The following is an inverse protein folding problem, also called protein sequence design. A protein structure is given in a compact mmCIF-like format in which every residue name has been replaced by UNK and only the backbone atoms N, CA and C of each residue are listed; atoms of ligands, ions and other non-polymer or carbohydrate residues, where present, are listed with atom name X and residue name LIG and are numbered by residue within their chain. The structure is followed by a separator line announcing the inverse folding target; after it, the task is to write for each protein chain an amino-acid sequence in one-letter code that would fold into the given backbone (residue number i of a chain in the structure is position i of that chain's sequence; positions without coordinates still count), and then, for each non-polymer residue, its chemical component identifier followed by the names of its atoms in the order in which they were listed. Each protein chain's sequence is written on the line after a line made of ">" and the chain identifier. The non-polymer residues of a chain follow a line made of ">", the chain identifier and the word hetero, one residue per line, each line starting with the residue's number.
data_IF_471132555622
#
_entry.id   IF_471132555622
#
_cell.length_a   1.000
_cell.length_b   1.000
_cell.length_c   1.000
_cell.angle_alpha   90.00
_cell.angle_beta   90.00
_cell.angle_gamma   90.00
#
_symmetry.space_group_name_H-M   'P 1'
#
loop_
_entity.id
_entity.type
_entity.pdbx_description
1 polymer ?
#
# COMPACT_ATOMS: atom_id res chain seq x y z
N UNK A 1 -8.26 14.93 28.95
CA UNK A 1 -8.79 13.92 28.35
C UNK A 1 -7.85 13.45 26.52
N UNK A 2 -6.90 13.23 26.55
CA UNK A 2 -6.52 12.53 25.51
C UNK A 2 -6.65 11.52 25.33
N UNK A 3 -7.31 10.86 24.41
CA UNK A 3 -7.16 9.15 23.69
C UNK A 3 -6.19 8.87 23.08
N UNK A 4 -5.11 7.88 23.67
CA UNK A 4 -4.28 7.41 22.69
C UNK A 4 -4.74 6.49 21.81
N UNK A 5 -4.51 7.20 20.76
CA UNK A 5 -4.21 6.32 19.42
C UNK A 5 -3.03 5.42 19.18
N UNK A 6 -3.16 4.13 20.10
CA UNK A 6 -2.55 2.97 19.92
C UNK A 6 -2.23 2.95 18.75
N UNK A 7 -1.38 3.14 17.64
CA UNK A 7 -0.89 2.77 16.35
C UNK A 7 -1.21 0.96 16.48
N UNK A 8 -1.39 0.17 15.69
CA UNK A 8 -1.22 -0.90 15.51
C UNK A 8 -0.18 -1.95 15.04
N UNK A 9 0.02 -2.62 15.71
CA UNK A 9 1.44 -3.63 15.37
C UNK A 9 1.20 -4.06 14.20
N UNK A 10 2.70 -4.16 13.53
CA UNK A 10 2.98 -4.93 11.96
C UNK A 10 1.89 -6.15 11.97
N UNK A 11 2.06 -7.02 13.06
CA UNK A 11 1.31 -7.96 13.11
C UNK A 11 -0.24 -8.11 12.74
N UNK A 12 -0.98 -6.65 13.83
CA UNK A 12 -2.09 -6.61 13.66
C UNK A 12 -2.54 -6.07 12.35
N UNK A 13 -1.85 -4.94 11.93
CA UNK A 13 -2.36 -4.71 10.55
C UNK A 13 -1.97 -5.83 9.39
N UNK A 14 -1.10 -6.71 9.32
CA UNK A 14 -1.02 -8.06 8.21
C UNK A 14 -2.72 -9.09 9.00
N UNK A 15 -2.95 -9.08 10.15
CA UNK A 15 -4.24 -10.12 10.68
C UNK A 15 -5.35 -9.32 10.29
N UNK A 16 -5.37 -7.80 9.88
CA UNK A 16 -6.62 -7.20 10.20
C UNK A 16 -6.53 -7.08 8.11
N UNK A 17 -5.39 -7.18 7.41
CA UNK A 17 -5.40 -7.30 6.14
C UNK A 17 -5.88 -8.64 5.62
N UNK A 18 -5.44 -9.87 5.75
CA UNK A 18 -5.71 -11.38 5.75
C UNK A 18 -7.35 -11.48 6.36
N UNK A 19 -7.65 -10.82 7.50
CA UNK A 19 -9.35 -10.61 7.66
C UNK A 19 -10.37 -10.24 6.64
N UNK A 20 -9.95 -9.00 6.02
CA UNK A 20 -10.72 -8.44 4.48
C UNK A 20 -10.77 -8.78 3.51
N UNK A 21 -9.26 -9.51 3.56
CA UNK A 21 -9.16 -10.64 2.02
C UNK A 21 -10.42 -11.66 2.16
N UNK A 22 -9.90 -12.22 3.43
CA UNK A 22 -10.82 -13.83 3.75
C UNK A 22 -12.54 -13.27 3.55
N UNK A 23 -12.95 -12.38 4.18
CA UNK A 23 -13.98 -11.38 4.02
C UNK A 23 -14.50 -11.28 2.84
N UNK A 24 -13.61 -10.41 2.29
CA UNK A 24 -13.93 -10.60 0.90
C UNK A 24 -14.38 -11.49 -0.19
N UNK A 25 -13.42 -12.75 0.12
CA UNK A 25 -13.24 -13.99 -0.52
C UNK A 25 -14.69 -14.74 -0.28
N UNK A 26 -14.77 -14.64 0.83
CA UNK A 26 -15.96 -14.81 1.33
C UNK A 26 -17.44 -14.93 1.39
N UNK A 27 -17.25 -13.43 0.69
CA UNK A 27 -18.69 -12.51 0.12
C UNK A 27 -18.79 -13.00 -1.69
N UNK A 28 -18.10 -13.44 -1.92
CA UNK A 28 -17.56 -13.68 -3.48
C UNK A 28 -17.93 -15.25 -3.62
N UNK A 29 -17.48 -15.54 -2.53
CA UNK A 29 -18.01 -17.56 -2.42
C UNK A 29 -19.97 -17.34 -2.46
N UNK A 30 -20.58 -16.57 -2.02
CA UNK A 30 -21.46 -16.62 -1.31
C UNK A 30 -22.47 -15.95 -2.54
N UNK A 31 -22.35 -15.53 -3.59
CA UNK A 31 -22.64 -14.85 -4.48
C UNK A 31 -22.62 -15.74 -5.90
N UNK A 32 -23.53 -16.24 -6.30
CA UNK A 32 -23.71 -17.30 -7.48
C UNK A 32 -23.86 -16.43 -8.93
N UNK A 33 -23.60 -15.32 -8.82
CA UNK A 33 -23.58 -14.36 -9.69
C UNK A 33 -22.79 -14.97 -10.87
N UNK A 34 -23.11 -15.15 -12.34
CA UNK A 34 -22.15 -15.18 -13.44
C UNK A 34 -22.29 -14.13 -14.54
N UNK A 35 -21.57 -14.00 -15.06
CA UNK A 35 -21.70 -12.75 -16.46
C UNK A 35 -21.96 -13.21 -17.38
N UNK A 36 -22.73 -12.99 -18.46
CA UNK A 36 -23.18 -13.32 -19.84
C UNK A 36 -22.08 -13.69 -20.35
N UNK A 37 -21.90 -14.42 -21.12
CA UNK A 37 -20.68 -14.97 -22.42
C UNK A 37 -21.56 -16.00 -23.62
N UNK A 38 -20.41 -15.67 -24.07
CA UNK A 38 -21.08 -17.11 -25.12
C UNK A 38 -20.36 -17.87 -26.01
N UNK A 39 -20.57 -19.29 -26.22
CA UNK A 39 -19.04 -20.24 -27.00
C UNK A 39 -20.07 -20.77 -28.35
N UNK A 40 -18.75 -21.00 -29.11
CA UNK A 40 -19.33 -21.70 -30.23
C UNK A 40 -18.99 -23.18 -30.47
N UNK A 41 -19.93 -23.67 -30.70
CA UNK A 41 -19.85 -24.77 -31.31
C UNK A 41 -20.17 -25.32 -33.01
N UNK A 42 -19.21 -26.17 -33.29
CA UNK A 42 -19.19 -26.67 -35.15
C UNK A 42 -20.12 -27.58 -35.52
N UNK A 43 -20.89 -27.87 -35.96
CA UNK A 43 -21.78 -28.46 -36.23
C UNK A 43 -21.79 -28.22 -38.36
N UNK A 44 -21.97 -29.91 -38.75
CA UNK A 44 -21.72 -29.85 -40.35
C UNK A 44 -21.03 -28.61 -40.93
N UNK A 45 -20.09 -28.25 -40.71
CA UNK A 45 -19.52 -26.92 -41.72
C UNK A 45 -20.56 -26.01 -40.86
N UNK A 46 -21.00 -25.70 -40.08
CA UNK A 46 -21.71 -24.32 -39.76
C UNK A 46 -21.25 -24.30 -38.14
N UNK A 47 -21.09 -22.95 -37.98
CA UNK A 47 -20.96 -22.01 -36.65
C UNK A 47 -22.02 -21.62 -35.98
N UNK A 48 -22.18 -22.21 -34.66
CA UNK A 48 -23.39 -22.07 -33.67
C UNK A 48 -23.12 -21.39 -32.68
N UNK A 49 -23.37 -20.32 -32.32
CA UNK A 49 -23.37 -19.67 -31.09
C UNK A 49 -24.15 -19.62 -29.79
N UNK A 50 -23.61 -20.12 -28.65
CA UNK A 50 -24.95 -20.53 -27.72
C UNK A 50 -24.55 -19.03 -26.83
N UNK A 51 -25.67 -18.75 -26.90
CA UNK A 51 -25.89 -17.04 -25.75
C UNK A 51 -26.14 -17.72 -24.05
N UNK A 52 -25.03 -17.49 -23.19
CA UNK A 52 -25.45 -17.62 -21.91
C UNK A 52 -25.41 -16.46 -21.47
N UNK A 53 -26.65 -16.24 -21.07
CA UNK A 53 -27.36 -15.08 -20.06
C UNK A 53 -26.88 -14.88 -18.75
N UNK A 54 -26.89 -13.47 -18.30
CA UNK A 54 -26.08 -13.30 -16.66
C UNK A 54 -27.05 -14.01 -15.68
N UNK A 55 -26.23 -14.53 -14.64
CA UNK A 55 -27.13 -14.93 -13.50
C UNK A 55 -26.94 -14.09 -12.47
N UNK A 56 -28.17 -13.97 -12.15
CA UNK A 56 -28.58 -13.16 -11.20
C UNK A 56 -27.71 -11.98 -11.10
N UNK A 57 -27.22 -11.30 -10.09
CA UNK A 57 -26.62 -10.09 -10.31
C UNK A 57 -25.24 -9.60 -11.88
N UNK A 58 -24.91 -10.80 -12.35
CA UNK A 58 -24.06 -10.48 -13.41
C UNK A 58 -24.11 -9.96 -14.23
N UNK A 59 -23.19 -9.18 -14.97
CA UNK A 59 -23.12 -8.26 -16.19
C UNK A 59 -23.35 -8.92 -17.48
N UNK A 60 -23.63 -8.24 -18.11
CA UNK A 60 -24.83 -8.35 -19.59
C UNK A 60 -23.31 -8.63 -20.61
N UNK A 61 -23.60 -9.49 -21.57
CA UNK A 61 -22.95 -10.00 -22.36
C UNK A 61 -22.59 -9.30 -23.44
N UNK A 62 -21.01 -9.08 -23.40
CA UNK A 62 -20.39 -7.14 -23.50
C UNK A 62 -20.77 -7.69 -25.39
N UNK A 63 -21.19 -6.42 -26.57
CA UNK A 63 -21.51 -6.67 -27.72
C UNK A 63 -19.69 -6.23 -28.36
N UNK A 64 -18.71 -5.51 -27.90
CA UNK A 64 -17.55 -5.53 -28.15
C UNK A 64 -16.90 -6.61 -28.05
N UNK A 65 -17.01 -7.07 -26.91
CA UNK A 65 -15.82 -7.95 -26.48
C UNK A 65 -16.20 -9.68 -27.44
N UNK A 66 -17.32 -9.58 -27.88
CA UNK A 66 -18.22 -10.68 -28.66
C UNK A 66 -18.02 -10.57 -30.05
N UNK A 67 -18.12 -9.35 -30.63
CA UNK A 67 -17.17 -9.16 -31.92
C UNK A 67 -15.99 -9.21 -32.05
N UNK A 68 -15.19 -8.94 -30.99
CA UNK A 68 -13.63 -9.16 -31.06
C UNK A 68 -13.36 -10.66 -31.02
N UNK A 69 -14.37 -11.32 -30.15
CA UNK A 69 -14.10 -13.18 -29.94
C UNK A 69 -14.51 -13.41 -31.51
N UNK A 70 -15.32 -13.80 -32.37
CA UNK A 70 -15.83 -13.84 -33.07
C UNK A 70 -14.82 -13.72 -34.65
N UNK A 71 -14.56 -12.30 -34.29
CA UNK A 71 -13.24 -11.91 -35.64
C UNK A 71 -11.89 -12.57 -35.10
N UNK A 72 -11.05 -12.72 -33.85
CA UNK A 72 -10.29 -13.35 -33.55
C UNK A 72 -10.02 -15.11 -34.14
N UNK A 73 -11.38 -15.60 -34.10
CA UNK A 73 -11.45 -17.25 -34.76
C UNK A 73 -11.62 -16.95 -35.98
N UNK A 74 -11.84 -16.21 -37.15
CA UNK A 74 -12.71 -15.90 -38.24
C UNK A 74 -13.99 -15.97 -38.46
N UNK A 75 -14.80 -15.91 -37.64
CA UNK A 75 -16.19 -15.87 -37.51
C UNK A 75 -16.64 -14.60 -37.98
N UNK A 76 -17.05 -14.33 -39.28
CA UNK A 76 -17.15 -12.51 -39.31
C UNK A 76 -18.33 -12.57 -40.50
N UNK A 77 -18.89 -13.61 -40.89
CA UNK A 77 -19.91 -13.52 -41.95
C UNK A 77 -21.20 -13.94 -40.84
N UNK A 78 -21.64 -13.61 -40.03
CA UNK A 78 -23.00 -13.15 -39.06
C UNK A 78 -23.71 -12.23 -39.57
N UNK A 79 -25.16 -12.39 -38.85
CA UNK A 79 -25.93 -11.51 -38.92
C UNK A 79 -26.17 -10.50 -37.66
N UNK A 80 -25.60 -9.39 -37.70
CA UNK A 80 -24.84 -9.02 -36.66
C UNK A 80 -25.83 -8.19 -35.90
N UNK A 81 -27.23 -8.22 -36.30
CA UNK A 81 -28.20 -7.64 -35.68
C UNK A 81 -29.59 -8.67 -35.59
N UNK A 82 -29.52 -9.78 -35.57
CA UNK A 82 -29.96 -11.14 -34.62
C UNK A 82 -28.82 -11.53 -33.80
N UNK A 83 -27.55 -11.22 -33.66
CA UNK A 83 -26.75 -11.60 -32.80
C UNK A 83 -26.92 -10.48 -31.63
N UNK A 84 -27.15 -8.93 -31.79
CA UNK A 84 -27.48 -8.44 -30.86
C UNK A 84 -28.65 -8.43 -30.29
N UNK A 85 -29.87 -8.82 -31.05
CA UNK A 85 -30.83 -9.24 -30.56
C UNK A 85 -31.59 -10.38 -29.31
N UNK A 86 -30.53 -11.09 -29.80
CA UNK A 86 -30.27 -12.76 -29.28
C UNK A 86 -29.75 -12.54 -28.03
N UNK A 87 -28.30 -11.72 -27.65
CA UNK A 87 -27.85 -10.92 -26.65
C UNK A 87 -28.14 -10.21 -25.48
N UNK A 88 -29.09 -9.28 -26.03
CA UNK A 88 -30.43 -8.67 -25.48
C UNK A 88 -31.37 -8.76 -24.81
N UNK A 89 -31.83 -10.23 -25.05
CA UNK A 89 -32.87 -11.31 -25.06
C UNK A 89 -32.82 -11.34 -23.36
N UNK A 90 -31.64 -11.57 -23.06
CA UNK A 90 -31.75 -12.07 -21.49
C UNK A 90 -32.05 -13.44 -21.37
N UNK A 91 -32.23 -14.57 -22.43
CA UNK A 91 -32.62 -15.85 -22.58
C UNK A 91 -31.58 -16.88 -23.15
N UNK A 92 -30.92 -17.72 -22.62
CA UNK A 92 -30.26 -18.81 -23.06
C UNK A 92 -31.14 -18.91 -24.60
N UNK A 93 -30.09 -19.27 -25.86
CA UNK A 93 -30.31 -19.43 -26.88
C UNK A 93 -29.06 -19.62 -28.34
N UNK A 94 -29.67 -20.51 -29.22
CA UNK A 94 -28.67 -21.02 -30.02
C UNK A 94 -29.27 -20.18 -31.77
N UNK A 95 -28.10 -19.58 -31.86
CA UNK A 95 -28.19 -18.92 -33.36
C UNK A 95 -26.78 -18.88 -34.26
N UNK A 96 -27.17 -19.44 -35.72
CA UNK A 96 -26.16 -19.80 -36.65
C UNK A 96 -25.47 -18.40 -36.73
N UNK A 97 -24.36 -18.50 -37.08
CA UNK A 97 -23.10 -17.46 -37.43
C UNK A 97 -22.40 -17.95 -38.88
N UNK A 98 -23.69 -18.98 -39.53
CA UNK A 98 -23.60 -18.75 -40.83
C UNK A 98 -22.13 -20.29 -41.19
N UNK A 99 -21.32 -20.52 -42.38
CA UNK A 99 -20.96 -21.38 -42.76
C UNK A 99 -19.30 -20.95 -42.21
N UNK A 100 -18.98 -22.00 -41.72
CA UNK A 100 -17.40 -22.01 -41.03
C UNK A 100 -16.80 -23.63 -41.57
N UNK A 101 -15.07 -23.45 -41.39
CA UNK A 101 -14.40 -24.59 -41.42
C UNK A 101 -14.15 -25.91 -40.56
N UNK A 102 -15.03 -25.18 -39.45
CA UNK A 102 -15.15 -26.31 -38.39
C UNK A 102 -13.54 -26.27 -37.56
N UNK A 103 -12.88 -25.24 -37.05
CA UNK A 103 -11.53 -25.40 -36.69
C UNK A 103 -12.01 -25.36 -35.45
N UNK A 104 -11.62 -26.13 -34.52
CA UNK A 104 -12.18 -25.69 -33.29
C UNK A 104 -10.88 -25.55 -32.46
N UNK A 105 -11.04 -24.64 -31.42
CA UNK A 105 -9.98 -23.37 -30.91
C UNK A 105 -10.14 -23.91 -29.29
N UNK A 106 -9.07 -23.96 -28.61
CA UNK A 106 -9.04 -23.92 -26.80
C UNK A 106 -9.20 -22.77 -26.24
N UNK A 107 -9.65 -22.70 -25.31
CA UNK A 107 -9.70 -21.94 -24.41
C UNK A 107 -8.44 -20.62 -24.09
N UNK A 108 -8.54 -19.70 -24.11
CA UNK A 108 -7.87 -18.44 -24.12
C UNK A 108 -7.79 -17.43 -23.04
N UNK A 109 -6.68 -17.60 -22.17
CA UNK A 109 -6.68 -16.09 -21.18
C UNK A 109 -5.82 -15.02 -21.50
N UNK A 110 -6.60 -13.46 -21.06
CA UNK A 110 -5.84 -12.27 -21.57
C UNK A 110 -5.49 -12.03 -20.42
N UNK A 111 -4.39 -11.44 -20.35
CA UNK A 111 -3.57 -11.13 -18.86
C UNK A 111 -3.30 -9.27 -19.10
N UNK A 112 -4.35 -8.71 -18.08
CA UNK A 112 -3.89 -7.23 -17.79
C UNK A 112 -3.33 -7.08 -16.44
N UNK A 113 -2.01 -6.49 -16.99
CA UNK A 113 -1.16 -5.79 -15.77
C UNK A 113 -1.75 -4.25 -15.54
N UNK A 114 -1.70 -3.49 -14.17
CA UNK A 114 -1.99 -2.78 -13.97
C UNK A 114 -0.75 -1.85 -14.29
N UNK A 115 -0.39 -0.36 -14.44
CA UNK A 115 0.25 0.34 -14.65
C UNK A 115 0.77 0.83 -13.85
N UNK A 116 0.84 0.62 -12.63
CA UNK A 116 1.73 0.66 -11.13
C UNK A 116 2.05 -1.01 -10.49
N UNK A 117 1.96 -1.93 -12.19
CA UNK A 117 2.23 -3.64 -11.63
C UNK A 117 2.14 -4.22 -10.18
N UNK A 118 0.86 -3.31 -10.24
CA UNK A 118 0.38 -3.93 -8.57
C UNK A 118 -0.03 -4.81 -8.97
N UNK A 119 -0.98 -5.44 -9.43
CA UNK A 119 -2.49 -6.10 -10.08
C UNK A 119 -1.99 -6.38 -11.45
N UNK A 120 -2.31 -7.91 -11.32
CA UNK A 120 -2.37 -8.95 -12.39
C UNK A 120 -3.86 -9.48 -12.54
N UNK A 121 -4.75 -9.09 -13.73
CA UNK A 121 -6.00 -9.32 -13.74
C UNK A 121 -6.07 -10.02 -15.20
N UNK A 122 -6.72 -11.13 -15.08
CA UNK A 122 -7.05 -12.20 -16.43
C UNK A 122 -8.51 -12.44 -16.82
N UNK A 123 -8.80 -12.44 -17.59
CA UNK A 123 -10.21 -12.73 -18.15
C UNK A 123 -9.97 -13.99 -18.89
N UNK A 124 -11.02 -14.84 -19.32
CA UNK A 124 -11.18 -16.02 -20.32
C UNK A 124 -12.46 -16.17 -21.18
N UNK A 125 -12.11 -16.64 -22.42
CA UNK A 125 -12.70 -16.61 -23.15
C UNK A 125 -12.91 -18.63 -23.30
N UNK A 126 -14.31 -18.60 -23.22
CA UNK A 126 -14.32 -20.24 -23.57
C UNK A 126 -13.63 -20.98 -24.76
N UNK A 127 -13.43 -22.22 -24.70
CA UNK A 127 -13.36 -22.60 -26.05
C UNK A 127 -14.18 -23.29 -27.06
N UNK A 128 -13.94 -23.70 -28.15
CA UNK A 128 -15.45 -24.18 -28.82
C UNK A 128 -15.72 -25.40 -28.27
N UNK A 129 -16.81 -26.05 -28.48
CA UNK A 129 -17.53 -27.09 -27.70
C UNK A 129 -16.02 -28.16 -27.36
N UNK A 130 -15.65 -28.41 -28.89
CA UNK A 130 -14.41 -29.48 -28.62
C UNK A 130 -13.28 -29.38 -28.58
N UNK A 131 -13.03 -28.07 -28.08
CA UNK A 131 -11.85 -27.48 -27.41
C UNK A 131 -11.48 -27.38 -26.51
N UNK A 132 -9.72 -27.67 -26.09
CA UNK A 132 -9.15 -27.58 -24.88
C UNK A 132 -9.45 -26.32 -23.90
N UNK A 133 -9.58 -26.82 -22.76
CA UNK A 133 -9.41 -26.10 -21.70
C UNK A 133 -8.14 -25.69 -20.94
N UNK A 134 -7.91 -24.71 -20.29
CA UNK A 134 -6.29 -24.56 -20.00
C UNK A 134 -6.65 -24.98 -18.22
N UNK A 135 -5.32 -25.70 -17.82
CA UNK A 135 -5.59 -26.28 -16.58
C UNK A 135 -4.27 -25.11 -15.44
N UNK A 136 -4.60 -25.55 -13.98
CA UNK A 136 -3.84 -24.64 -13.03
C UNK A 136 -2.00 -24.47 -13.78
N UNK A 137 -1.67 -25.17 -14.76
CA UNK A 137 -0.48 -25.64 -15.18
C UNK A 137 -0.03 -24.67 -16.60
N UNK A 138 -1.27 -24.99 -17.57
CA UNK A 138 -0.95 -23.45 -18.31
C UNK A 138 -1.26 -22.50 -18.15
N UNK A 139 -2.12 -21.72 -16.83
CA UNK A 139 -2.62 -20.49 -16.76
C UNK A 139 -1.29 -20.58 -16.13
N UNK A 140 -0.70 -20.87 -15.09
CA UNK A 140 1.09 -20.62 -14.65
C UNK A 140 1.90 -20.47 -15.31
N UNK A 141 2.24 -21.23 -16.69
CA UNK A 141 2.69 -20.72 -17.81
C UNK A 141 2.60 -19.41 -18.46
N UNK A 142 1.27 -19.25 -18.81
CA UNK A 142 0.97 -17.85 -19.32
C UNK A 142 1.15 -16.84 -18.94
N UNK A 143 0.94 -17.01 -17.39
CA UNK A 143 0.93 -15.68 -16.01
C UNK A 143 2.86 -15.73 -16.20
N UNK A 144 3.49 -16.92 -16.04
CA UNK A 144 5.03 -16.21 -16.23
C UNK A 144 5.62 -15.82 -17.66
N UNK A 145 4.87 -16.39 -19.03
CA UNK A 145 5.04 -15.37 -20.03
C UNK A 145 4.74 -14.04 -19.97
N UNK A 146 3.96 -13.68 -19.36
CA UNK A 146 3.27 -12.07 -19.10
C UNK A 146 4.16 -11.30 -18.10
N UNK A 147 5.07 -11.71 -17.53
CA UNK A 147 6.06 -11.70 -16.69
C UNK A 147 5.27 -11.68 -15.39
N UNK A 148 4.08 -12.42 -14.93
CA UNK A 148 3.44 -12.63 -13.93
C UNK A 148 4.56 -13.22 -12.74
N UNK A 149 5.42 -13.10 -11.76
CA UNK A 149 5.82 -14.02 -11.40
C UNK A 149 5.92 -14.02 -9.38
N UNK A 150 5.11 -13.07 -9.08
CA UNK A 150 4.97 -12.91 -7.19
C UNK A 150 3.78 -12.69 -7.15
N UNK A 151 3.69 -13.19 -6.10
CA UNK A 151 2.23 -13.26 -4.89
C UNK A 151 0.78 -13.42 -6.07
N UNK A 152 1.09 -14.75 -7.19
CA UNK A 152 0.19 -15.19 -7.61
C UNK A 152 -0.82 -16.31 -6.34
N UNK A 153 -2.07 -15.40 -6.45
CA UNK A 153 -3.00 -16.65 -6.34
C UNK A 153 -3.56 -17.66 -6.34
N UNK A 154 -2.91 -18.77 -6.01
CA UNK A 154 -3.09 -20.23 -6.32
C UNK A 154 -4.27 -20.82 -6.41
N UNK A 155 -5.66 -20.20 -4.88
CA UNK A 155 -6.55 -20.02 -4.60
C UNK A 155 -7.31 -20.09 -5.99
N UNK A 156 -7.49 -18.86 -5.92
CA UNK A 156 -8.61 -17.97 -7.30
C UNK A 156 -8.06 -18.57 -8.57
N UNK A 157 -7.15 -19.25 -8.81
CA UNK A 157 -6.57 -19.70 -10.21
C UNK A 157 -7.57 -20.88 -10.40
N UNK A 158 -7.55 -21.90 -9.02
CA UNK A 158 -8.31 -23.46 -8.67
C UNK A 158 -9.84 -23.17 -9.04
N UNK A 159 -10.08 -21.98 -8.26
CA UNK A 159 -11.77 -21.83 -8.15
C UNK A 159 -12.19 -21.34 -9.56
N UNK A 160 -11.46 -20.77 -10.58
CA UNK A 160 -11.58 -20.57 -12.03
C UNK A 160 -11.75 -21.90 -12.81
N UNK A 161 -10.84 -22.58 -12.64
CA UNK A 161 -10.25 -23.76 -13.18
C UNK A 161 -11.93 -24.99 -12.33
N UNK A 162 -12.47 -25.16 -11.49
CA UNK A 162 -13.08 -25.60 -10.94
C UNK A 162 -14.54 -24.76 -11.44
N UNK A 163 -15.08 -23.74 -11.64
CA UNK A 163 -15.96 -22.81 -11.88
C UNK A 163 -16.84 -22.10 -13.40
N UNK A 164 -15.56 -22.23 -14.10
CA UNK A 164 -15.26 -21.75 -15.02
C UNK A 164 -16.33 -20.66 -15.39
N UNK A 165 -15.86 -19.75 -14.41
CA UNK A 165 -17.04 -18.43 -14.93
C UNK A 165 -16.50 -17.01 -15.96
N UNK A 166 -16.74 -17.99 -17.11
CA UNK A 166 -16.37 -16.85 -18.73
C UNK A 166 -16.78 -14.97 -18.09
N UNK A 167 -16.33 -14.46 -18.79
CA UNK A 167 -16.12 -12.92 -18.92
C UNK A 167 -16.18 -12.00 -17.75
N UNK A 168 -15.22 -12.99 -16.37
CA UNK A 168 -15.43 -12.11 -15.40
C UNK A 168 -13.34 -11.87 -15.59
N UNK A 169 -13.37 -10.55 -14.40
CA UNK A 169 -12.18 -10.60 -13.76
C UNK A 169 -11.40 -11.42 -12.70
N UNK A 170 -10.68 -12.04 -12.90
CA UNK A 170 -10.22 -12.70 -11.84
C UNK A 170 -9.03 -11.52 -11.77
N UNK A 171 -8.36 -11.19 -9.99
CA UNK A 171 -7.50 -11.05 -9.59
C UNK A 171 -6.26 -12.19 -9.29
N UNK A 172 -5.49 -12.62 -10.19
CA UNK A 172 -4.29 -13.67 -9.99
C UNK A 172 -3.01 -13.57 -9.24
N UNK A 173 -2.70 -12.17 -8.93
CA UNK A 173 -1.68 -11.84 -8.55
C UNK A 173 -1.45 -10.04 -8.23
N UNK A 174 -1.25 -10.19 -6.31
CA UNK A 174 -1.22 -8.71 -6.15
C UNK A 174 0.09 -8.18 -5.40
N UNK A 175 0.84 -7.60 -6.10
CA UNK A 175 1.94 -6.63 -5.48
C UNK A 175 1.90 -6.10 -3.74
N UNK A 176 3.19 -5.98 -3.47
CA UNK A 176 2.99 -5.42 -1.72
C UNK A 176 3.74 -4.18 -1.68
N UNK A 177 2.93 -3.84 -1.54
CA UNK A 177 3.10 -2.04 -1.21
C UNK A 177 4.27 -1.78 -0.25
N UNK A 178 5.06 -0.65 -0.71
CA UNK A 178 6.24 -0.28 0.42
C UNK A 178 5.84 0.23 1.94
N UNK A 179 6.40 0.23 2.56
CA UNK A 179 5.76 0.46 4.14
C UNK A 179 6.76 1.54 4.06
N UNK A 180 6.19 2.85 4.62
CA UNK A 180 7.37 4.20 4.53
C UNK A 180 7.93 4.02 5.93
N UNK A 181 9.29 4.39 6.11
CA UNK A 181 9.77 4.76 7.38
C UNK A 181 9.25 5.90 7.83
N UNK A 182 10.19 6.29 8.91
CA UNK A 182 10.20 7.58 9.41
C UNK A 182 11.44 8.28 9.59
N UNK A 183 11.79 9.22 9.56
CA UNK A 183 12.95 10.01 9.84
C UNK A 183 13.16 9.87 11.39
N UNK A 184 14.69 10.11 11.81
CA UNK A 184 15.38 10.13 13.14
C UNK A 184 14.65 11.88 13.84
N UNK A 185 14.25 11.50 15.41
CA UNK A 185 13.33 12.73 16.14
C UNK A 185 14.78 13.15 17.22
N UNK A 186 14.74 14.03 17.24
CA UNK A 186 15.18 14.41 18.79
C UNK A 186 14.07 15.24 19.63
N UNK A 187 14.06 15.01 20.68
CA UNK A 187 13.27 16.03 21.11
C UNK A 187 14.09 16.58 22.50
N UNK A 188 14.03 18.00 22.63
CA UNK A 188 15.11 18.46 23.53
C UNK A 188 14.26 18.69 25.10
N UNK A 189 13.88 18.46 26.27
CA UNK A 189 13.18 19.07 27.32
C UNK A 189 13.82 20.39 27.81
N UNK A 190 14.54 21.28 27.30
CA UNK A 190 14.56 22.55 27.82
C UNK A 190 14.78 23.64 26.42
N UNK A 191 14.47 24.70 26.73
CA UNK A 191 14.35 26.02 25.56
C UNK A 191 15.52 26.03 24.91
N UNK A 192 15.43 25.65 23.32
CA UNK A 192 16.43 25.80 22.44
C UNK A 192 16.42 26.74 21.61
N UNK A 193 15.18 28.03 21.96
CA UNK A 193 15.37 29.24 20.98
C UNK A 193 14.98 30.31 22.35
N UNK A 194 15.67 30.20 22.89
CA UNK A 194 15.94 31.80 24.38
C UNK A 194 15.30 32.79 23.33
N UNK A 195 14.48 33.94 23.45
CA UNK A 195 13.93 35.12 23.22
C UNK A 195 14.96 36.00 23.55
N UNK A 196 15.38 36.80 23.13
CA UNK A 196 16.51 37.84 23.47
C UNK A 196 15.49 39.11 23.72
N UNK A 197 14.22 38.86 23.11
CA UNK A 197 13.35 40.19 23.42
C UNK A 197 12.31 40.33 24.53
N UNK A 198 12.85 41.23 25.34
CA UNK A 198 12.45 41.18 26.33
C UNK A 198 10.56 41.32 26.56
N UNK A 199 9.90 40.98 27.04
CA UNK A 199 8.15 41.05 26.99
C UNK A 199 8.27 42.53 27.35
N UNK A 200 7.56 43.17 26.45
CA UNK A 200 6.66 44.42 27.15
C UNK A 200 5.34 44.19 27.62
N UNK A 201 5.20 44.88 28.81
CA UNK A 201 3.93 44.77 29.66
C UNK A 201 3.23 45.71 28.58
N UNK A 202 1.48 45.27 29.68
CA UNK A 202 0.77 46.56 28.89
C UNK A 202 0.85 47.83 29.31
N UNK A 203 1.55 48.01 29.95
CA UNK A 203 1.77 49.45 30.84
C UNK A 203 3.12 50.08 30.42
N UNK A 204 3.48 49.39 29.36
CA UNK A 204 4.27 49.98 28.63
C UNK A 204 5.66 50.12 28.86
N UNK A 205 6.14 48.96 30.44
CA UNK A 205 7.19 48.71 30.77
C UNK A 205 8.08 48.01 30.17
N UNK A 206 9.10 47.64 30.37
CA UNK A 206 10.13 46.23 29.88
C UNK A 206 10.51 45.69 31.06
N UNK A 207 9.83 44.12 31.14
CA UNK A 207 10.41 43.02 32.15
C UNK A 207 11.68 42.68 31.58
N UNK A 208 12.62 43.07 32.02
CA UNK A 208 14.68 42.55 32.05
C UNK A 208 15.03 41.48 32.45
N UNK A 209 13.54 41.08 33.93
CA UNK A 209 14.11 40.16 34.48
C UNK A 209 13.37 38.68 34.40
N UNK A 210 12.55 38.95 33.27
CA UNK A 210 11.84 37.60 33.03
C UNK A 210 12.37 37.16 31.04
N UNK A 211 13.81 37.60 31.05
CA UNK A 211 14.62 36.90 30.00
C UNK A 211 14.74 35.12 30.39
N UNK A 212 13.94 34.40 29.92
CA UNK A 212 13.51 33.12 29.43
C UNK A 212 14.97 32.73 28.71
N UNK A 213 16.48 33.42 29.08
CA UNK A 213 17.64 32.89 28.47
C UNK A 213 18.61 31.98 28.95
N UNK A 214 17.91 31.98 30.41
CA UNK A 214 18.76 30.83 30.97
C UNK A 214 17.98 29.57 31.55
N UNK A 215 18.17 28.14 30.69
CA UNK A 215 17.38 27.11 31.34
C UNK A 215 18.72 26.89 32.41
N UNK A 216 18.20 26.77 33.44
CA UNK A 216 18.59 25.85 34.80
C UNK A 216 18.13 24.53 34.86
N UNK A 217 18.95 23.89 34.97
CA UNK A 217 19.08 22.17 34.93
C UNK A 217 19.13 21.13 36.45
N UNK A 218 19.22 20.54 36.97
CA UNK A 218 19.74 19.63 38.03
C UNK A 218 20.15 18.55 37.58
N UNK A 219 20.93 17.99 38.24
CA UNK A 219 21.88 16.76 38.16
C UNK A 219 20.81 15.69 37.97
N UNK A 220 21.00 14.72 36.54
CA UNK A 220 20.12 13.50 36.52
C UNK A 220 19.04 13.85 35.55
N UNK A 221 18.84 15.57 35.45
CA UNK A 221 17.67 15.91 34.55
C UNK A 221 17.78 15.30 33.01
N UNK A 222 16.51 15.11 32.68
CA UNK A 222 16.36 14.86 30.77
C UNK A 222 17.07 15.79 30.17
N UNK A 223 17.67 15.70 29.44
CA UNK A 223 18.27 16.43 28.52
C UNK A 223 17.32 17.16 26.86
N UNK A 224 18.10 15.64 26.33
CA UNK A 224 17.14 15.03 25.20
C UNK A 224 17.08 13.63 25.12
N UNK A 225 15.62 13.29 24.02
CA UNK A 225 15.36 12.10 23.50
C UNK A 225 15.74 11.59 22.22
N UNK A 226 16.33 10.88 21.48
CA UNK A 226 16.80 10.25 20.23
C UNK A 226 15.30 9.36 20.00
N UNK A 227 14.22 9.37 19.11
CA UNK A 227 13.54 8.53 18.74
C UNK A 227 14.35 7.95 17.36
N UNK A 228 14.89 6.78 17.20
CA UNK A 228 15.52 6.37 15.68
C UNK A 228 14.67 6.48 14.27
N UNK A 229 15.17 6.50 13.77
CA UNK A 229 14.68 5.82 12.30
C UNK A 229 14.31 5.15 12.34
N UNK A 230 12.87 5.00 11.66
CA UNK A 230 12.54 3.27 11.06
C UNK A 230 12.39 3.21 9.69
N UNK A 231 13.26 2.25 9.32
CA UNK A 231 13.97 2.38 7.32
C UNK A 231 12.43 2.00 6.35
N UNK A 232 11.69 1.35 7.86
CA UNK A 232 10.54 0.83 6.72
C UNK A 232 11.39 -0.82 6.05
N UNK A 233 10.08 -1.01 4.82
CA UNK A 233 10.34 -1.90 4.25
C UNK A 233 9.81 -1.63 3.01
N UNK A 234 11.08 -2.22 2.01
CA UNK A 234 10.24 -2.35 0.64
C UNK A 234 9.30 -3.25 -0.01
N UNK A 235 8.57 -2.40 -0.89
CA UNK A 235 7.30 -3.15 -1.37
C UNK A 235 8.15 -4.66 -2.63
N UNK A 236 7.28 -4.85 -3.18
CA UNK A 236 7.60 -5.51 -4.75
C UNK A 236 6.13 -5.86 -5.34
N UNK A 237 6.30 -5.41 -6.55
CA UNK A 237 5.26 -5.52 -7.80
C UNK A 237 4.84 -6.91 -8.34
N UNK A 238 3.95 -7.46 -9.13
CA UNK A 238 3.49 -8.71 -9.74
C UNK A 238 4.82 -9.16 -10.35
N UNK A 239 5.66 -8.39 -11.09
CA UNK A 239 6.90 -9.05 -11.61
C UNK A 239 8.08 -9.47 -11.23
N UNK A 240 7.88 -9.63 -9.74
CA UNK A 240 9.16 -9.37 -9.29
C UNK A 240 9.94 -8.41 -8.67
N UNK A 241 9.71 -7.24 -9.21
CA UNK A 241 10.77 -5.82 -9.19
C UNK A 241 10.56 -5.41 -7.74
N UNK A 242 11.35 -5.01 -7.14
CA UNK A 242 11.38 -4.24 -5.65
C UNK A 242 10.81 -3.05 -6.07
N UNK A 243 10.04 -2.34 -5.31
CA UNK A 243 9.67 -0.58 -4.84
C UNK A 243 10.66 -0.52 -3.55
N UNK A 244 11.18 0.62 -3.69
CA UNK A 244 11.88 0.90 -2.63
C UNK A 244 10.66 1.74 -1.57
N UNK A 245 11.50 1.71 -0.67
CA UNK A 245 10.93 2.74 0.06
C UNK A 245 11.65 3.92 0.37
N UNK A 246 10.63 5.24 0.52
CA UNK A 246 11.59 6.54 1.37
C UNK A 246 12.65 6.09 1.86
N UNK A 247 13.93 6.97 1.55
CA UNK A 247 15.09 7.09 2.40
C UNK A 247 14.81 7.69 3.94
N UNK A 248 14.94 7.50 4.38
CA UNK A 248 14.99 7.81 6.04
C UNK A 248 16.01 8.87 6.03
N UNK A 249 16.38 10.24 7.24
CA UNK A 249 17.75 10.72 7.63
C UNK A 249 17.60 9.61 9.36
N UNK A 250 18.59 9.42 9.45
CA UNK A 250 19.67 9.33 11.09
C UNK A 250 19.92 11.16 11.55
N UNK A 251 19.64 10.43 12.97
CA UNK A 251 20.47 11.29 14.09
C UNK A 251 20.90 11.08 14.97
N UNK A 252 21.99 11.58 15.39
CA UNK A 252 22.49 11.37 16.56
C UNK A 252 22.26 12.44 17.48
N UNK A 253 22.63 12.28 19.22
CA UNK A 253 22.27 13.01 20.15
C UNK A 253 24.12 13.78 19.99
N UNK A 254 24.37 14.57 19.82
CA UNK A 254 25.37 15.49 20.26
C UNK A 254 25.34 16.45 21.36
N UNK A 255 26.41 16.00 22.05
CA UNK A 255 26.70 16.43 23.39
C UNK A 255 28.15 16.68 24.01
N UNK A 256 28.30 17.90 25.19
CA UNK A 256 29.30 18.20 25.67
C UNK A 256 29.53 17.63 26.77
N UNK A 257 30.70 18.07 27.47
CA UNK A 257 30.97 17.16 28.51
C UNK A 257 30.06 17.53 29.85
N UNK A 258 29.93 17.09 30.94
CA UNK A 258 28.90 17.41 32.37
C UNK A 258 27.38 16.85 31.65
N UNK A 259 27.51 15.22 30.52
CA UNK A 259 26.54 14.84 30.18
C UNK A 259 26.37 13.07 29.92
N UNK A 260 25.88 12.75 30.50
CA UNK A 260 25.90 11.34 30.46
C UNK A 260 24.96 10.55 29.45
N UNK A 261 25.24 9.38 28.47
CA UNK A 261 23.72 9.12 27.78
C UNK A 261 23.79 7.37 28.26
N UNK A 262 22.85 7.46 28.10
CA UNK A 262 21.95 5.37 28.17
C UNK A 262 22.89 4.56 27.64
N UNK A 263 22.61 3.54 27.96
CA UNK A 263 23.21 2.32 27.20
C UNK A 263 22.50 2.13 26.11
N UNK A 264 20.61 2.58 25.58
CA UNK A 264 20.61 2.63 24.25
C UNK A 264 21.22 3.79 23.00
N UNK A 265 21.80 4.81 23.94
CA UNK A 265 21.92 6.02 23.15
C UNK A 265 20.80 6.57 23.08
N UNK A 266 19.64 6.64 23.50
CA UNK A 266 18.52 7.22 22.89
C UNK A 266 18.15 8.42 24.06
N UNK A 267 18.87 8.74 25.32
CA UNK A 267 18.93 9.57 25.92
C UNK A 267 19.83 10.12 26.51
N UNK A 268 20.18 11.46 27.03
CA UNK A 268 21.12 12.03 27.62
C UNK A 268 20.92 12.85 28.83
N UNK A 269 21.74 13.09 29.49
CA UNK A 269 20.95 13.32 31.26
C UNK A 269 22.63 14.19 31.74
N UNK A 270 21.87 15.03 32.40
CA UNK A 270 22.64 16.32 32.89
C UNK A 270 24.13 15.31 34.06
N UNK A 271 24.66 15.58 34.34
CA UNK A 271 25.62 14.98 35.51
C UNK A 271 25.82 16.08 36.65
N UNK A 272 25.79 17.53 36.07
CA UNK A 272 25.90 18.62 37.06
C UNK A 272 24.64 19.07 36.81
N UNK A 273 24.36 19.81 38.51
CA UNK A 273 23.24 21.33 38.25
C UNK A 273 24.26 22.10 37.82
N UNK A 274 23.81 22.61 36.87
CA UNK A 274 23.85 24.20 35.91
C UNK A 274 22.66 24.78 35.16
N UNK A 275 23.44 25.13 33.56
CA UNK A 275 22.71 25.90 32.96
C UNK A 275 23.58 24.82 31.71
N UNK A 276 21.96 24.55 30.87
CA UNK A 276 22.15 23.93 29.55
C UNK A 276 21.67 25.23 28.59
N UNK A 277 22.68 24.90 26.94
CA UNK A 277 21.99 25.42 25.96
C UNK A 277 22.59 24.51 24.98
N UNK A 278 21.32 24.92 23.78
CA UNK A 278 21.97 23.95 22.61
C UNK A 278 22.57 25.24 21.60
N UNK A 279 23.72 24.44 21.04
CA UNK A 279 25.15 25.30 19.81
C UNK A 279 25.02 24.29 19.03
N UNK A 280 24.49 25.13 17.96
CA UNK A 280 24.08 24.00 16.70
C UNK A 280 23.27 23.20 17.06
N UNK A 281 23.95 21.79 16.78
CA UNK A 281 23.04 20.60 17.23
C UNK A 281 23.92 20.23 18.78
N UNK A 282 24.52 20.48 18.76
CA UNK A 282 25.13 20.08 20.63
C UNK A 282 25.12 20.10 21.46
N UNK A 283 23.85 19.88 22.44
CA UNK A 283 23.48 19.95 23.72
C UNK A 283 24.87 20.28 24.93
N UNK A 284 25.08 21.60 25.70
CA UNK A 284 26.20 22.02 26.29
C UNK A 284 25.24 22.46 27.59
N UNK A 285 26.56 21.60 28.79
CA UNK A 285 25.79 21.77 30.08
C UNK A 285 27.36 22.94 31.16
N UNK A 286 27.06 24.05 31.22
CA UNK A 286 27.81 24.44 32.09
C UNK A 286 27.59 24.43 33.81
N UNK A 287 28.90 24.27 34.30
CA UNK A 287 28.34 24.21 35.67
C UNK A 287 28.09 25.63 36.33
N UNK A 288 27.46 26.11 37.22
CA UNK A 288 26.60 27.10 38.02
C UNK A 288 27.24 27.45 39.13
N UNK A 289 27.92 28.57 39.51
CA UNK A 289 28.52 28.79 40.52
C UNK A 289 27.35 29.82 41.20
N UNK A 290 26.45 28.90 42.38
CA UNK A 290 25.34 30.34 42.66
C UNK A 290 26.53 31.19 44.08
N UNK A 291 25.95 32.12 43.22
CA UNK A 291 26.90 33.44 44.82
C UNK A 291 25.57 33.74 45.23
N UNK A 292 25.69 33.49 47.01
CA UNK A 292 24.42 33.77 47.74
C UNK A 292 24.93 35.07 48.14
N UNK A 293 23.77 35.83 47.98
CA UNK A 293 23.90 37.69 48.26
C UNK A 293 24.01 38.37 47.09
N UNK A 294 24.00 39.52 47.46
CA UNK A 294 24.03 41.04 46.27
C UNK A 294 25.30 40.87 45.47
N UNK A 295 25.71 41.57 44.66
CA UNK A 295 26.54 41.15 44.38
C UNK A 295 26.89 43.03 44.00
N UNK A 296 27.61 43.09 45.18
CA UNK A 296 28.48 44.40 45.13
C UNK A 296 30.29 44.91 45.14
N UNK A 297 30.67 45.35 45.05
CA UNK A 297 31.62 45.66 45.06
C UNK A 297 32.88 45.13 45.67
N UNK A 298 32.53 45.10 46.94
CA UNK A 298 33.32 43.80 47.95
C UNK A 298 33.06 42.15 47.24
N UNK A 299 32.52 41.92 46.26
CA UNK A 299 32.45 40.06 45.68
C UNK A 299 33.65 40.02 45.25
N UNK A 300 34.72 40.89 44.49
CA UNK A 300 35.77 40.71 43.84
C UNK A 300 35.48 40.47 42.22
N UNK A 301 36.43 40.22 41.48
CA UNK A 301 36.11 39.64 39.86
C UNK A 301 36.30 38.40 39.93
N UNK A 302 35.14 37.61 39.84
CA UNK A 302 34.62 36.27 39.50
C UNK A 302 34.49 36.02 37.93
N UNK A 303 35.34 35.51 37.49
CA UNK A 303 35.99 34.70 36.47
C UNK A 303 35.41 33.40 36.24
#
# INVERSE_FOLDING_TARGET
>A
MFSDKTTPSIEQSKAQFETQLNNNLTTLKDKLYKNGYISIEFIDSEALCHIHPPVDDGEPISIKETEEYLSVHNLNEYDKRLLREAMMSGKEQVISLGYSDGIEFSESMFTKISLDKMKATCRFLPPSAHGNTMNVKDIMLDLNAHGVIFEINQDVIMEFVESRCYATDYVFATGVQPVIGHDAKIEYFFNTNPSLKPRHNKDGSVDYHDLNTICAINKGDLLARLTPEDKGANGKDVTGREIPTRSVKSKKLEYSKNITINEDKTEIHSDVTGLVKLVGEQVVVSDVYEVQGDVDNSTGNIN
#
